data_IF_068022788460
#
_entry.id   IF_068022788460
#
_cell.length_a   1.000
_cell.length_b   1.000
_cell.length_c   1.000
_cell.angle_alpha   90.00
_cell.angle_beta   90.00
_cell.angle_gamma   90.00
#
_symmetry.space_group_name_H-M   'P 1'
#
loop_
_entity.id
_entity.type
_entity.pdbx_description
1 polymer ?
#
# COMPACT_ATOMS: atom_id res chain seq x y z
N UNK A 1 1.35 14.78 13.95
CA UNK A 1 1.55 13.85 12.54
C UNK A 1 0.66 14.27 12.18
N UNK A 2 0.50 14.43 10.43
CA UNK A 2 -0.17 14.47 9.30
C UNK A 2 -0.81 12.95 9.00
N UNK A 3 -1.69 12.79 9.54
CA UNK A 3 -2.41 11.07 8.92
C UNK A 3 -1.98 10.79 7.39
N UNK A 4 -1.64 9.73 7.83
CA UNK A 4 -1.17 8.66 6.81
C UNK A 4 -2.63 8.17 5.97
N UNK A 5 -2.58 8.58 4.90
CA UNK A 5 -3.63 7.01 4.43
C UNK A 5 -2.95 6.01 3.64
N UNK A 6 -3.14 4.72 3.48
CA UNK A 6 -2.78 3.57 2.39
C UNK A 6 -4.09 2.93 2.51
N UNK A 7 -3.50 3.11 0.95
CA UNK A 7 -4.52 2.01 0.10
C UNK A 7 -3.70 0.48 -0.09
N UNK A 8 -4.45 -0.53 -0.21
CA UNK A 8 -4.57 -1.80 -0.38
C UNK A 8 -4.77 -2.50 -1.74
N UNK A 9 -4.24 -3.30 -2.35
CA UNK A 9 -5.04 -4.02 -3.79
C UNK A 9 -6.84 -4.57 -2.94
N UNK A 10 -6.04 -5.34 -1.50
CA UNK A 10 -7.39 -6.39 -1.11
C UNK A 10 -7.20 -6.16 -0.23
N UNK A 11 -8.72 -6.57 0.53
CA UNK A 11 -9.14 -6.43 1.90
C UNK A 11 -8.50 -7.24 2.93
N UNK A 12 -7.74 -8.48 2.49
CA UNK A 12 -6.84 -9.17 3.30
C UNK A 12 -5.60 -8.34 4.00
N UNK A 13 -4.76 -8.07 2.79
CA UNK A 13 -3.85 -7.48 2.96
C UNK A 13 -4.30 -5.36 3.74
N UNK A 14 -5.47 -4.80 4.20
CA UNK A 14 -5.69 -3.82 4.36
C UNK A 14 -5.90 -4.73 5.77
N UNK A 15 -6.58 -6.19 6.92
CA UNK A 15 -6.35 -6.54 7.75
C UNK A 15 -5.59 -6.85 8.37
N UNK A 16 -4.79 -7.20 7.25
CA UNK A 16 -3.30 -7.54 8.15
C UNK A 16 -2.27 -6.64 8.72
N UNK A 17 -2.30 -4.92 7.89
CA UNK A 17 -1.72 -3.80 8.14
C UNK A 17 -2.38 -3.38 9.39
N UNK A 18 -3.54 -3.70 10.06
CA UNK A 18 -4.50 -3.09 10.67
C UNK A 18 -3.78 -4.15 12.06
N UNK A 19 -3.99 -5.60 12.09
CA UNK A 19 -3.83 -6.46 13.02
C UNK A 19 -2.19 -6.08 13.54
N UNK A 20 -1.33 -5.72 12.07
CA UNK A 20 0.30 -5.81 12.85
C UNK A 20 0.31 -4.13 13.87
N UNK A 21 -1.37 -3.61 13.83
CA UNK A 21 -1.11 -2.45 14.27
C UNK A 21 -0.51 -1.16 13.66
N UNK A 22 -0.57 -0.97 12.33
CA UNK A 22 -0.01 -0.13 11.50
C UNK A 22 -1.35 1.36 12.11
N UNK A 23 -1.22 2.22 12.30
CA UNK A 23 -1.73 3.83 12.52
C UNK A 23 -1.63 4.08 11.24
N UNK A 24 -3.39 5.07 10.67
CA UNK A 24 -3.36 5.48 9.48
C UNK A 24 -4.69 5.36 8.77
N UNK A 25 -5.25 6.02 8.09
CA UNK A 25 -6.74 5.47 7.23
C UNK A 25 -6.17 4.76 5.90
N UNK A 26 -6.24 3.44 6.56
CA UNK A 26 -6.41 2.07 5.32
C UNK A 26 -7.53 1.55 4.74
N UNK A 27 -7.49 2.15 3.50
CA UNK A 27 -8.21 1.68 2.30
C UNK A 27 -8.12 0.55 1.73
N UNK A 28 -8.82 -0.65 1.96
CA UNK A 28 -8.74 -1.64 0.35
C UNK A 28 -9.36 -0.98 -0.74
N UNK A 29 -8.36 -0.83 -2.01
CA UNK A 29 -9.13 -0.65 -3.25
C UNK A 29 -9.81 -1.56 -4.01
N UNK A 30 -9.92 -2.66 -3.60
CA UNK A 30 -10.58 -3.91 -4.45
C UNK A 30 -10.12 -4.14 -5.61
N UNK A 31 -8.76 -3.82 -6.14
CA UNK A 31 -7.86 -4.63 -7.12
C UNK A 31 -7.07 -2.79 -7.56
N UNK A 32 -6.08 -3.25 -8.45
CA UNK A 32 -5.29 -2.15 -8.42
C UNK A 32 -5.65 -0.77 -9.45
N UNK A 33 -6.49 -1.24 -10.30
CA UNK A 33 -7.00 -0.30 -11.09
C UNK A 33 -7.86 0.27 -10.89
N UNK A 34 -8.28 0.28 -9.46
CA UNK A 34 -9.39 1.35 -8.97
C UNK A 34 -8.40 2.58 -7.82
N UNK A 35 -6.97 2.59 -7.85
CA UNK A 35 -6.56 3.60 -6.91
C UNK A 35 -6.53 4.67 -7.44
N UNK A 36 -6.37 4.82 -8.78
CA UNK A 36 -6.73 6.43 -9.52
C UNK A 36 -7.93 6.87 -8.95
N UNK A 37 -8.78 6.38 -8.62
CA UNK A 37 -10.01 6.56 -7.99
C UNK A 37 -10.16 7.51 -6.77
N UNK A 38 -8.94 7.33 -6.16
CA UNK A 38 -8.83 8.25 -4.98
C UNK A 38 -8.79 9.59 -5.61
N UNK A 39 -9.54 10.45 -4.67
CA UNK A 39 -8.81 11.97 -5.03
C UNK A 39 -8.52 12.36 -3.46
N UNK A 40 -7.21 12.68 -3.73
CA UNK A 40 -6.11 13.12 -2.52
C UNK A 40 -6.64 14.64 -2.23
N UNK A 41 -6.27 14.93 -0.97
CA UNK A 41 -5.86 16.49 -0.92
C UNK A 41 -4.65 17.05 -1.28
N UNK A 42 -4.87 18.12 -1.70
CA UNK A 42 -3.39 18.66 -1.53
C UNK A 42 -2.37 18.42 -0.78
N UNK A 43 -1.04 17.99 -0.87
CA UNK A 43 0.13 17.01 -0.01
C UNK A 43 -0.19 15.96 0.49
N UNK A 44 -1.77 15.57 0.27
CA UNK A 44 -1.54 13.96 1.99
C UNK A 44 -0.21 13.16 1.26
N UNK A 45 -0.28 12.18 2.42
CA UNK A 45 0.85 11.57 2.44
C UNK A 45 0.10 9.98 2.04
N UNK A 46 0.51 9.45 0.96
CA UNK A 46 -0.33 8.37 0.83
C UNK A 46 0.73 6.98 0.38
N UNK A 47 0.82 5.77 0.49
CA UNK A 47 1.17 5.30 0.62
C UNK A 47 0.00 3.76 0.14
N UNK A 48 0.84 3.52 -0.84
CA UNK A 48 0.46 2.13 -1.62
C UNK A 48 1.32 1.00 -1.18
N UNK A 49 0.46 0.14 -0.59
CA UNK A 49 0.67 -1.54 -0.01
C UNK A 49 0.34 -2.46 -1.42
N UNK A 50 1.28 -2.85 -2.00
CA UNK A 50 0.72 -3.52 -3.04
C UNK A 50 1.50 -4.80 -3.09
N UNK A 51 1.09 -6.07 -3.30
CA UNK A 51 1.43 -6.80 -3.81
C UNK A 51 3.17 -7.38 -4.18
N UNK A 52 3.51 -8.35 -4.31
CA UNK A 52 4.60 -8.44 -4.68
C UNK A 52 4.56 -9.69 -5.50
N UNK A 53 4.18 -9.56 -6.72
CA UNK A 53 4.30 -10.29 -7.86
C UNK A 53 5.37 -11.31 -8.47
N UNK A 54 6.18 -10.33 -8.41
CA UNK A 54 7.58 -10.81 -9.39
C UNK A 54 7.77 -9.22 -9.94
N UNK A 55 8.93 -9.25 -11.01
CA UNK A 55 9.52 -8.15 -11.89
C UNK A 55 8.71 -8.16 -12.73
N UNK A 56 7.70 -9.10 -13.42
CA UNK A 56 6.92 -9.18 -14.79
C UNK A 56 5.64 -8.98 -14.34
N UNK A 57 4.98 -8.53 -13.28
CA UNK A 57 3.90 -8.40 -13.24
C UNK A 57 2.98 -7.37 -13.88
N UNK A 58 1.68 -7.68 -14.49
CA UNK A 58 1.07 -6.87 -15.07
C UNK A 58 0.52 -5.77 -13.85
N UNK A 59 0.44 -6.29 -12.49
CA UNK A 59 0.18 -5.81 -11.43
C UNK A 59 0.92 -4.32 -11.51
N UNK A 60 2.44 -5.00 -11.26
CA UNK A 60 3.62 -3.51 -11.01
C UNK A 60 3.52 -2.03 -11.74
N UNK A 61 3.14 -2.88 -13.62
CA UNK A 61 2.87 -1.43 -14.33
C UNK A 61 1.70 -0.62 -14.10
N UNK A 62 0.65 -1.30 -13.67
CA UNK A 62 -0.92 -0.50 -12.83
C UNK A 62 -0.59 0.29 -11.63
N UNK A 63 -0.43 -0.31 -10.55
CA UNK A 63 0.60 0.67 -9.28
C UNK A 63 1.65 1.64 -9.88
N UNK A 64 2.67 1.44 -10.45
CA UNK A 64 3.34 2.56 -10.90
C UNK A 64 2.46 3.76 -12.03
N UNK A 65 1.35 3.48 -12.29
CA UNK A 65 0.36 4.06 -13.32
C UNK A 65 -0.52 4.68 -12.14
N UNK A 66 -0.78 4.14 -10.91
CA UNK A 66 -1.64 4.81 -9.97
C UNK A 66 -0.83 5.64 -9.24
N UNK A 67 0.44 5.44 -9.19
CA UNK A 67 1.64 6.17 -8.27
C UNK A 67 1.15 7.73 -9.18
N UNK A 68 1.60 7.57 -10.14
CA UNK A 68 1.60 9.10 -11.19
C UNK A 68 0.49 9.53 -11.31
N UNK A 69 -0.97 8.77 -11.36
CA UNK A 69 -2.29 9.88 -11.67
C UNK A 69 -2.41 9.76 -10.05
N UNK A 70 -2.18 9.93 -8.49
CA UNK A 70 -2.13 10.59 -7.60
C UNK A 70 -1.49 11.33 -7.45
N UNK A 71 -0.11 11.24 -7.60
CA UNK A 71 0.94 12.68 -7.50
C UNK A 71 0.58 13.62 -8.26
N UNK A 72 0.14 13.61 -9.48
CA UNK A 72 -1.10 14.33 -10.40
C UNK A 72 -1.51 14.97 -10.04
N UNK A 73 -2.65 14.50 -9.00
CA UNK A 73 -3.85 15.07 -8.49
C UNK A 73 -3.08 16.11 -7.04
N UNK A 74 -2.07 15.92 -6.46
CA UNK A 74 -0.87 16.40 -5.74
C UNK A 74 -1.15 15.86 -4.42
N UNK A 75 -0.92 14.91 -4.47
CA UNK A 75 -0.42 13.65 -2.90
C UNK A 75 1.02 13.42 -3.43
N UNK A 76 1.50 13.04 -2.48
CA UNK A 76 3.01 12.72 -2.00
C UNK A 76 2.95 11.18 -1.51
N UNK A 77 3.26 9.91 -2.79
CA UNK A 77 2.83 8.82 -2.89
C UNK A 77 4.10 8.16 -2.93
N UNK A 78 3.82 7.23 -1.36
CA UNK A 78 5.08 6.05 -1.79
C UNK A 78 4.61 4.32 -2.26
N UNK A 79 5.12 4.07 -2.52
CA UNK A 79 4.85 2.27 -2.59
C UNK A 79 5.86 1.78 -1.89
N UNK A 80 4.89 0.74 -1.31
CA UNK A 80 5.80 -0.53 -0.56
C UNK A 80 5.42 -1.79 -0.94
N UNK A 81 6.00 -3.09 -0.94
CA UNK A 81 5.66 -4.29 -0.97
C UNK A 81 6.74 -5.62 -0.42
N UNK A 82 5.84 -6.51 0.00
CA UNK A 82 6.40 -7.14 0.78
C UNK A 82 8.29 -7.86 0.36
N UNK A 83 8.92 -7.85 0.88
CA UNK A 83 10.58 -8.38 0.41
C UNK A 83 10.69 -9.59 -0.32
N UNK A 84 9.71 -10.31 -0.25
CA UNK A 84 9.39 -11.39 -0.86
C UNK A 84 8.36 -11.62 -1.18
N UNK A 85 8.57 -12.38 -2.53
CA UNK A 85 7.06 -13.00 -3.27
C UNK A 85 5.71 -12.96 -2.36
N UNK A 86 4.57 -12.73 -3.06
CA UNK A 86 3.62 -12.71 -2.03
C UNK A 86 3.15 -11.38 -1.46
N UNK A 87 1.78 -11.10 -0.73
CA UNK A 87 1.39 -10.00 0.19
C UNK A 87 1.59 -9.97 1.39
N UNK A 88 0.93 -8.88 2.06
CA UNK A 88 1.32 -8.21 3.71
C UNK A 88 1.08 -9.75 4.39
N UNK A 89 -0.35 -10.23 4.18
CA UNK A 89 -0.93 -11.74 4.98
C UNK A 89 -0.02 -12.54 4.99
N UNK A 90 0.94 -12.68 3.92
CA UNK A 90 1.74 -13.87 3.89
C UNK A 90 3.22 -13.23 4.54
N UNK A 91 3.07 -12.01 4.94
CA UNK A 91 4.64 -11.60 5.56
C UNK A 91 4.19 -11.48 6.92
N UNK A 92 2.87 -11.94 7.26
CA UNK A 92 2.38 -11.52 8.66
C UNK A 92 2.19 -12.75 9.27
N UNK A 93 1.48 -14.03 8.62
CA UNK A 93 1.49 -15.04 9.23
C UNK A 93 2.92 -15.73 8.95
N UNK A 94 4.24 -15.44 8.06
CA UNK A 94 5.48 -16.07 8.26
C UNK A 94 6.37 -15.52 8.89
N UNK A 95 6.50 -13.95 9.28
CA UNK A 95 7.37 -13.01 10.17
C UNK A 95 6.90 -12.27 10.44
N UNK A 96 5.44 -12.54 11.53
CA UNK A 96 4.69 -11.83 12.35
C UNK A 96 4.77 -9.76 12.20
N UNK A 97 3.84 -9.50 12.93
CA UNK A 97 3.51 -8.00 12.98
C UNK A 97 4.63 -6.68 12.53
N UNK A 98 5.88 -7.44 13.09
CA UNK A 98 7.02 -6.57 13.45
C UNK A 98 7.42 -6.54 12.10
N UNK A 99 7.56 -7.50 11.39
CA UNK A 99 8.17 -7.33 9.49
C UNK A 99 7.34 -6.43 9.18
N UNK A 100 6.15 -6.07 9.33
CA UNK A 100 5.24 -5.39 8.49
C UNK A 100 5.56 -3.70 9.52
N UNK A 101 5.33 -3.49 9.99
CA UNK A 101 5.45 -2.22 11.19
C UNK A 101 7.42 -1.75 10.41
N UNK A 102 8.25 -2.52 10.45
CA UNK A 102 9.23 -2.08 9.67
C UNK A 102 9.13 -1.90 8.53
N UNK A 103 8.61 -2.59 7.52
CA UNK A 103 8.45 -2.28 6.15
C UNK A 103 7.64 -0.31 6.36
N UNK A 104 6.55 -0.49 7.27
CA UNK A 104 5.73 0.98 6.87
C UNK A 104 6.05 1.68 7.87
N UNK A 105 6.96 1.82 8.61
CA UNK A 105 7.15 2.58 9.34
C UNK A 105 9.04 3.48 9.19
N UNK A 106 9.35 2.74 8.33
CA UNK A 106 11.02 3.28 8.31
C UNK A 106 10.66 3.89 6.61
N UNK A 107 9.47 4.23 6.52
CA UNK A 107 9.06 5.46 5.50
C UNK A 107 8.21 6.45 5.03
#
# INVERSE_FOLDING_TARGET
MTPITIITEGVETALSLKQAGVNGKIIAGVGVHNFKNYEPIAGEKIIIAADNDGQNSITLNTVNKAVKSLENKGANVIKIMPPQEGDFNDLLRSQGAESIRNIVMLK
#
